data_IF_457116433164
#
_entry.id   IF_457116433164
#
_cell.length_a   1.000
_cell.length_b   1.000
_cell.length_c   1.000
_cell.angle_alpha   90.00
_cell.angle_beta   90.00
_cell.angle_gamma   90.00
#
_symmetry.space_group_name_H-M   'P 1'
#
loop_
_entity.id
_entity.type
_entity.pdbx_description
1 polymer ?
#
# COMPACT_ATOMS: atom_id res chain seq x y z
N UNK A 1 -7.20 0.17 -27.25
CA UNK A 1 -5.75 0.83 -26.81
C UNK A 1 -6.73 1.41 -26.22
N UNK A 2 -6.14 1.10 -24.52
CA UNK A 2 -6.74 1.92 -22.99
C UNK A 2 -5.95 2.57 -22.77
N UNK A 3 -6.20 4.20 -22.90
CA UNK A 3 -6.11 5.95 -22.22
C UNK A 3 -5.86 5.39 -21.06
N UNK A 4 -4.66 5.55 -20.37
CA UNK A 4 -4.97 5.87 -19.12
C UNK A 4 -4.75 7.47 -19.28
N UNK A 5 -5.89 8.31 -18.21
CA UNK A 5 -5.43 9.37 -17.76
C UNK A 5 -4.72 9.48 -16.29
N UNK A 6 -3.16 9.92 -16.87
CA UNK A 6 -1.92 10.47 -15.90
C UNK A 6 -3.00 11.61 -15.80
N UNK A 7 -3.45 12.03 -14.70
CA UNK A 7 -3.01 13.06 -13.63
C UNK A 7 -1.99 13.33 -12.61
N UNK A 8 -1.22 14.07 -12.75
CA UNK A 8 0.24 14.33 -12.45
C UNK A 8 0.17 14.30 -10.82
N UNK A 9 -0.99 14.22 -10.47
CA UNK A 9 -1.17 14.83 -8.93
C UNK A 9 -1.33 13.81 -8.22
N UNK A 10 -2.20 12.28 -8.81
CA UNK A 10 -2.56 10.93 -8.05
C UNK A 10 -2.09 9.93 -8.94
N UNK A 11 -1.07 8.87 -8.24
CA UNK A 11 -1.02 7.31 -8.47
C UNK A 11 -2.09 6.58 -8.10
N UNK A 12 -2.91 5.23 -8.88
CA UNK A 12 -3.29 4.90 -8.40
C UNK A 12 -2.71 3.10 -8.10
N UNK A 13 -2.56 2.68 -6.96
CA UNK A 13 -2.32 1.36 -6.81
C UNK A 13 -3.45 0.44 -6.88
N UNK A 14 -3.07 -0.87 -7.67
CA UNK A 14 -4.21 -1.52 -7.84
C UNK A 14 -3.47 -2.95 -8.00
N UNK A 15 -4.27 -4.10 -7.50
CA UNK A 15 -3.72 -5.48 -7.02
C UNK A 15 -5.14 -6.36 -7.48
N UNK A 16 -4.89 -7.35 -7.46
CA UNK A 16 -5.83 -8.65 -7.65
C UNK A 16 -6.14 -9.11 -6.42
N UNK A 17 -7.41 -8.99 -5.81
CA UNK A 17 -7.75 -9.46 -4.56
C UNK A 17 -7.29 -11.44 -4.98
N UNK A 18 -6.52 -11.82 -3.49
CA UNK A 18 -5.69 -12.86 -3.60
C UNK A 18 -7.02 -13.88 -1.95
N UNK A 19 -7.92 -13.28 -1.22
CA UNK A 19 -8.77 -13.75 -0.81
C UNK A 19 -9.50 -12.86 -0.13
N UNK A 20 -11.14 -13.07 0.30
CA UNK A 20 -12.02 -12.15 0.59
C UNK A 20 -11.68 -12.14 1.98
N UNK A 21 -11.62 -11.03 2.46
CA UNK A 21 -11.09 -10.49 3.76
C UNK A 21 -12.55 -10.91 5.36
N UNK A 22 -11.76 -11.22 6.43
CA UNK A 22 -12.92 -10.79 7.58
C UNK A 22 -13.26 -9.58 7.67
N UNK A 23 -13.85 -9.41 8.27
CA UNK A 23 -14.12 -8.29 9.04
C UNK A 23 -12.55 -6.89 9.92
N UNK A 24 -12.30 -8.33 10.34
CA UNK A 24 -10.71 -7.83 11.02
C UNK A 24 -9.74 -7.55 10.29
N UNK A 25 -9.95 -8.03 9.19
CA UNK A 25 -8.63 -8.06 7.99
C UNK A 25 -8.93 -7.22 7.50
N UNK A 26 -7.14 -6.66 7.08
CA UNK A 26 -7.57 -5.30 6.13
C UNK A 26 -5.75 -5.59 5.07
N UNK A 27 -5.96 -5.36 3.51
CA UNK A 27 -5.08 -5.63 2.90
C UNK A 27 -3.76 -4.44 3.77
N UNK A 28 -2.62 -4.69 3.65
CA UNK A 28 -1.92 -3.51 4.03
C UNK A 28 -0.70 -3.25 2.97
N UNK A 29 -1.06 -2.27 2.74
CA UNK A 29 0.13 -1.72 1.64
C UNK A 29 1.27 -1.15 1.94
N UNK A 30 2.57 -1.61 1.89
CA UNK A 30 3.23 -1.34 2.68
C UNK A 30 4.57 -0.43 1.27
N UNK A 31 4.59 0.68 1.62
CA UNK A 31 5.50 1.54 1.10
C UNK A 31 6.69 1.51 1.11
N UNK A 32 7.68 1.63 0.51
CA UNK A 32 9.65 1.35 0.80
C UNK A 32 9.83 2.17 -0.29
N UNK A 33 10.43 3.49 0.26
CA UNK A 33 10.90 4.15 -0.54
C UNK A 33 12.78 4.80 -0.29
N UNK A 34 13.01 4.47 -1.24
CA UNK A 34 14.52 4.79 -1.59
C UNK A 34 15.02 5.46 -0.86
N UNK A 35 15.47 5.31 0.26
CA UNK A 35 16.57 6.01 1.25
C UNK A 35 15.22 7.09 2.57
N UNK A 36 14.02 6.77 2.71
CA UNK A 36 12.82 7.44 3.31
C UNK A 36 12.78 6.65 4.17
N UNK A 37 11.60 6.58 5.00
CA UNK A 37 10.43 6.10 6.14
C UNK A 37 9.61 5.40 5.03
N UNK A 38 9.79 3.68 5.42
CA UNK A 38 8.37 2.71 5.18
C UNK A 38 7.07 3.06 5.79
N UNK A 39 6.18 3.64 4.69
CA UNK A 39 4.88 3.80 4.94
C UNK A 39 3.51 2.52 5.33
N UNK A 40 2.55 2.11 5.86
CA UNK A 40 1.86 1.67 5.70
C UNK A 40 0.74 2.05 5.93
N UNK A 41 -0.81 1.43 4.64
CA UNK A 41 -1.78 1.80 4.71
C UNK A 41 -2.59 0.69 5.11
N UNK A 42 -3.64 0.68 5.45
CA UNK A 42 -4.75 -0.55 5.75
C UNK A 42 -5.56 -0.21 5.30
N UNK A 43 -6.10 -1.30 4.59
CA UNK A 43 -7.92 -0.77 3.21
C UNK A 43 -8.12 -2.16 3.14
N UNK A 44 -9.67 -1.64 3.06
CA UNK A 44 -10.48 -3.28 2.57
C UNK A 44 -10.39 -3.25 1.15
N UNK A 45 -10.27 -2.01 0.44
CA UNK A 45 -10.32 -1.83 -1.16
C UNK A 45 -8.94 -2.89 -1.50
N UNK A 46 -9.11 -3.41 -2.66
CA UNK A 46 -7.58 -3.50 -3.55
C UNK A 46 -7.33 -2.58 -4.40
N UNK A 47 -7.35 -1.34 -4.02
CA UNK A 47 -6.49 -0.20 -4.84
C UNK A 47 -5.79 0.79 -3.58
N UNK A 48 -5.14 1.59 -4.18
CA UNK A 48 -4.98 2.44 -3.10
C UNK A 48 -4.33 3.73 -3.95
N UNK A 49 -4.86 4.87 -3.52
CA UNK A 49 -4.60 6.45 -3.91
C UNK A 49 -3.51 6.89 -3.60
N UNK A 50 -2.18 7.19 -4.23
CA UNK A 50 -1.43 7.97 -3.40
C UNK A 50 -1.36 9.00 -4.02
N UNK A 51 -1.01 10.20 -2.75
CA UNK A 51 -1.43 11.71 -3.31
C UNK A 51 0.53 12.11 -3.71
N UNK A 52 0.27 13.38 -4.30
CA UNK A 52 1.48 14.25 -4.61
C UNK A 52 2.32 14.34 -3.09
N UNK A 53 1.75 14.19 -1.84
CA UNK A 53 2.37 14.36 -0.37
C UNK A 53 2.76 12.79 -0.22
N UNK A 54 2.87 11.82 -0.83
CA UNK A 54 3.75 11.09 -0.43
C UNK A 54 4.68 10.53 -1.81
N UNK A 55 4.61 11.74 -2.81
CA UNK A 55 5.75 11.55 -3.99
C UNK A 55 7.06 11.29 -3.11
N UNK A 56 7.57 10.30 -3.33
CA UNK A 56 9.76 10.49 -3.05
C UNK A 56 10.11 11.49 -3.74
N UNK A 57 10.59 11.89 -3.64
CA UNK A 57 11.74 13.20 -4.12
C UNK A 57 12.47 12.04 -5.40
N UNK A 58 12.98 11.25 -5.68
CA UNK A 58 13.21 10.57 -6.21
C UNK A 58 12.48 9.43 -7.50
N UNK A 59 11.06 9.80 -6.93
CA UNK A 59 10.02 9.05 -7.52
C UNK A 59 10.22 7.23 -7.53
N UNK A 60 11.59 6.90 -7.40
CA UNK A 60 11.14 5.35 -6.84
C UNK A 60 10.83 5.03 -5.52
N UNK A 61 9.70 4.16 -6.04
CA UNK A 61 8.90 3.13 -4.76
C UNK A 61 8.60 1.80 -4.83
N UNK A 62 9.06 1.11 -3.89
CA UNK A 62 8.75 -0.87 -4.01
C UNK A 62 7.71 -0.27 -3.45
N UNK A 63 6.68 -1.61 -3.56
CA UNK A 63 5.68 -1.72 -2.45
C UNK A 63 5.02 -2.91 -2.94
N UNK A 64 4.44 -3.69 -1.21
CA UNK A 64 4.36 -4.82 -1.24
C UNK A 64 2.54 -4.74 -0.64
N UNK A 65 2.06 -5.73 -1.07
CA UNK A 65 0.77 -5.78 -0.60
C UNK A 65 0.42 -7.72 0.64
N UNK A 66 -0.07 -7.09 2.09
CA UNK A 66 0.27 -8.51 2.74
C UNK A 66 -1.44 -8.21 3.18
N UNK A 67 -2.03 -9.48 4.08
CA UNK A 67 -2.79 -9.40 4.54
C UNK A 67 -2.66 -9.19 6.14
N UNK A 68 -3.12 -8.19 7.23
CA UNK A 68 -3.00 -8.16 8.42
C UNK A 68 -4.82 -8.26 8.94
N UNK A 69 -4.31 -9.12 9.97
CA UNK A 69 -5.60 -8.75 10.98
C UNK A 69 -5.58 -7.55 12.17
N UNK A 70 -6.07 -7.00 12.26
CA UNK A 70 -6.52 -5.78 12.86
C UNK A 70 -6.76 -6.39 14.35
N UNK A 71 -5.84 -6.20 15.69
CA UNK A 71 -6.11 -7.05 16.80
C UNK A 71 -5.99 -5.85 17.64
N UNK A 72 -5.31 -4.54 17.81
CA UNK A 72 -5.01 -2.90 17.99
C UNK A 72 -4.87 -1.97 17.50
N UNK A 73 -4.04 -1.39 18.15
CA UNK A 73 -3.28 -0.10 17.79
C UNK A 73 -1.82 0.06 18.59
N UNK A 74 -1.07 0.76 17.42
CA UNK A 74 0.32 0.95 18.48
C UNK A 74 0.57 1.85 19.15
N UNK A 75 1.36 2.23 19.78
CA UNK A 75 1.69 3.54 20.04
C UNK A 75 1.47 4.52 19.97
N UNK A 76 1.31 4.88 18.07
CA UNK A 76 0.87 5.74 17.56
C UNK A 76 -0.99 6.17 17.30
N UNK A 77 -1.35 5.53 17.63
CA UNK A 77 -2.60 4.82 17.53
C UNK A 77 -2.87 4.30 16.22
N UNK A 78 -1.82 3.78 15.75
CA UNK A 78 -1.89 3.62 14.16
C UNK A 78 -2.34 2.15 13.81
N UNK A 79 -2.97 1.38 12.95
CA UNK A 79 -3.78 0.15 13.24
C UNK A 79 -2.61 -0.92 13.53
N UNK A 80 -2.31 -2.05 14.19
CA UNK A 80 -1.52 -3.29 14.38
C UNK A 80 -2.18 -4.52 14.64
N UNK A 81 -1.66 -5.43 14.34
CA UNK A 81 -1.66 -6.67 14.15
C UNK A 81 -1.12 -7.51 13.74
N UNK A 82 -1.33 -9.14 13.49
CA UNK A 82 -0.29 -9.64 13.44
C UNK A 82 -0.75 -9.54 11.49
N UNK A 83 1.11 -10.24 11.06
CA UNK A 83 0.94 -10.95 9.21
C UNK A 83 -0.04 -12.44 9.13
N UNK A 84 -1.03 -12.34 8.04
CA UNK A 84 -1.60 -13.17 8.07
C UNK A 84 -1.36 -13.88 6.57
N UNK A 85 -1.01 -13.34 5.48
CA UNK A 85 -0.49 -14.00 4.04
C UNK A 85 0.95 -14.11 4.15
N UNK A 86 1.81 -14.76 3.05
CA UNK A 86 2.70 -14.74 2.97
C UNK A 86 3.62 -13.38 2.58
N UNK A 87 5.02 -12.76 3.07
CA UNK A 87 5.31 -11.78 2.63
C UNK A 87 5.58 -11.65 1.56
N UNK A 88 4.66 -10.45 0.62
CA UNK A 88 4.42 -10.46 -0.62
C UNK A 88 5.76 -10.00 -1.46
N UNK A 89 5.14 -10.29 -2.81
CA UNK A 89 6.55 -9.54 -3.68
C UNK A 89 6.72 -8.33 -3.92
N UNK A 90 7.53 -7.80 -3.47
CA UNK A 90 8.00 -6.22 -3.82
C UNK A 90 7.51 -5.80 -5.32
N UNK A 91 6.73 -5.23 -5.41
CA UNK A 91 6.53 -4.39 -6.85
C UNK A 91 7.20 -3.06 -7.00
N UNK A 92 8.00 -2.62 -8.09
CA UNK A 92 9.11 -1.75 -8.15
C UNK A 92 7.80 -0.66 -9.36
N UNK A 93 7.78 0.40 -8.77
CA UNK A 93 7.64 1.69 -9.70
C UNK A 93 8.32 2.95 -9.59
N UNK A 94 8.38 3.75 -10.62
CA UNK A 94 8.89 5.36 -10.66
C UNK A 94 7.76 6.19 -10.96
N UNK A 95 7.34 6.99 -10.08
CA UNK A 95 6.59 7.88 -10.20
C UNK A 95 7.07 9.09 -10.86
N UNK A 96 7.05 9.36 -12.22
CA UNK A 96 7.38 10.56 -13.09
C UNK A 96 6.65 11.54 -12.95
#
# INVERSE_FOLDING_TARGET
GSDAVIDDTTLLLNWTSTAILDEDEFYVVQLNYRNGPSTEHWTKSNSLRLTKQERPANGWIDWTVVIKRQTGTDSSSSPSGPLLSPAGQPLPFEWR
#
